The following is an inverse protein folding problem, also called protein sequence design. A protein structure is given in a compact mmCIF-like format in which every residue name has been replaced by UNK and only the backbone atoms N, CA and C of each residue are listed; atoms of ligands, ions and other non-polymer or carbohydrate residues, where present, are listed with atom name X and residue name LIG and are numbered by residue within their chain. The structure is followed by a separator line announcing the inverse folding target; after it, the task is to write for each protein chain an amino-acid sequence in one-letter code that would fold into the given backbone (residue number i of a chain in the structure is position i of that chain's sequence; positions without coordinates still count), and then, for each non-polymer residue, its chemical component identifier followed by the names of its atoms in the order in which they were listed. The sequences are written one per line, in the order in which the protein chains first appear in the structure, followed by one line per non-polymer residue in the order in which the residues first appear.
data_IF_241740840445
#
_entry.id   IF_241740840445
#
_cell.length_a   1.000
_cell.length_b   1.000
_cell.length_c   1.000
_cell.angle_alpha   90.00
_cell.angle_beta   90.00
_cell.angle_gamma   90.00
#
_symmetry.space_group_name_H-M   'P 1'
#
loop_
_entity.id
_entity.type
_entity.pdbx_description
1 polymer ?
#
# COMPACT_ATOMS: atom_id res chain seq x y z
N UNK A 1 11.71 -53.54 -68.41
CA UNK A 1 10.58 -53.20 -67.75
C UNK A 1 11.42 -52.34 -66.60
N UNK A 2 12.25 -51.10 -66.92
CA UNK A 2 13.40 -50.82 -65.27
C UNK A 2 12.63 -50.82 -64.21
N UNK A 3 13.18 -50.65 -62.72
CA UNK A 3 13.30 -49.75 -62.37
C UNK A 3 14.73 -49.65 -61.19
N UNK A 4 15.37 -48.87 -61.17
CA UNK A 4 16.25 -48.17 -60.40
C UNK A 4 15.47 -47.33 -59.11
N UNK A 5 15.99 -47.44 -57.76
CA UNK A 5 16.08 -45.88 -56.73
C UNK A 5 16.42 -46.32 -55.54
N UNK A 6 17.59 -46.40 -55.24
CA UNK A 6 18.71 -45.39 -54.81
C UNK A 6 18.32 -45.29 -53.01
N UNK A 7 19.56 -45.54 -52.38
CA UNK A 7 19.01 -45.11 -51.02
C UNK A 7 19.51 -43.75 -50.75
N UNK A 8 17.92 -43.43 -50.08
CA UNK A 8 18.24 -42.25 -49.01
C UNK A 8 18.76 -42.32 -47.57
N UNK A 9 19.57 -41.60 -47.60
CA UNK A 9 19.73 -40.84 -46.41
C UNK A 9 18.52 -40.23 -45.95
N UNK A 10 17.90 -40.33 -44.83
CA UNK A 10 17.09 -39.53 -44.07
C UNK A 10 17.78 -38.58 -42.96
N UNK A 11 18.17 -37.86 -43.15
CA UNK A 11 18.78 -36.41 -42.37
C UNK A 11 17.37 -36.02 -41.37
N UNK A 12 17.49 -36.35 -40.55
CA UNK A 12 16.13 -36.18 -39.39
C UNK A 12 16.56 -34.96 -38.49
N UNK A 13 16.23 -34.07 -39.17
CA UNK A 13 15.85 -33.16 -38.45
C UNK A 13 15.44 -32.91 -36.79
N UNK A 14 15.61 -33.11 -35.85
CA UNK A 14 15.03 -33.20 -34.64
C UNK A 14 14.94 -31.40 -34.40
N UNK A 15 13.37 -31.20 -34.66
CA UNK A 15 12.97 -29.45 -34.40
C UNK A 15 13.11 -29.69 -32.72
N UNK A 16 13.89 -29.28 -31.70
CA UNK A 16 14.01 -29.62 -30.19
C UNK A 16 13.09 -27.84 -30.16
N UNK A 17 11.70 -27.84 -29.97
CA UNK A 17 11.17 -26.80 -29.73
C UNK A 17 11.80 -26.48 -27.74
N UNK A 18 12.34 -25.70 -27.76
CA UNK A 18 12.68 -25.32 -26.53
C UNK A 18 11.28 -24.69 -26.12
N UNK A 19 10.72 -24.83 -25.02
CA UNK A 19 9.91 -25.03 -24.26
C UNK A 19 10.43 -23.59 -23.29
N UNK A 20 10.69 -22.24 -23.47
CA UNK A 20 11.49 -21.43 -22.50
C UNK A 20 10.28 -21.06 -21.76
N UNK A 21 10.69 -21.72 -20.17
CA UNK A 21 10.37 -21.48 -19.50
C UNK A 21 10.88 -20.33 -18.60
N UNK A 22 9.91 -19.52 -17.83
CA UNK A 22 10.12 -17.95 -17.63
C UNK A 22 11.04 -18.66 -16.63
N UNK A 23 12.22 -18.09 -16.98
CA UNK A 23 13.27 -18.36 -15.51
C UNK A 23 12.89 -17.00 -14.73
N UNK A 24 12.49 -17.21 -13.35
CA UNK A 24 12.31 -16.52 -12.24
C UNK A 24 13.68 -16.23 -11.47
N UNK A 25 14.71 -15.82 -12.14
CA UNK A 25 15.74 -15.71 -11.32
C UNK A 25 15.10 -14.23 -10.28
N UNK A 26 14.55 -14.37 -9.41
CA UNK A 26 14.77 -13.60 -8.33
C UNK A 26 16.74 -13.00 -7.93
N UNK A 27 16.45 -11.61 -8.84
CA UNK A 27 18.25 -11.14 -8.37
C UNK A 27 18.42 -10.81 -7.06
N UNK A 28 18.90 -11.46 -6.60
CA UNK A 28 19.36 -11.03 -5.17
C UNK A 28 19.51 -9.07 -5.16
N UNK A 29 19.02 -9.16 -4.06
CA UNK A 29 18.79 -7.62 -3.18
C UNK A 29 17.86 -7.31 -4.27
N UNK A 30 17.07 -7.73 -5.36
CA UNK A 30 15.61 -7.30 -5.84
C UNK A 30 14.65 -6.64 -4.53
N UNK A 31 13.77 -5.52 -5.10
CA UNK A 31 12.95 -5.20 -4.31
C UNK A 31 11.32 -5.91 -4.76
N UNK A 32 10.67 -6.37 -3.84
CA UNK A 32 9.19 -6.90 -4.32
C UNK A 32 8.32 -5.88 -5.28
N UNK A 33 8.56 -4.61 -4.17
CA UNK A 33 7.46 -3.72 -4.94
C UNK A 33 8.47 -3.14 -6.51
N UNK A 34 9.36 -3.69 -7.01
CA UNK A 34 10.22 -3.80 -7.90
C UNK A 34 10.81 -4.62 -9.18
N UNK A 35 10.02 -5.85 -8.63
CA UNK A 35 9.89 -7.01 -9.72
C UNK A 35 9.00 -6.90 -10.47
N UNK A 36 9.08 -6.60 -11.66
CA UNK A 36 8.35 -7.26 -13.03
C UNK A 36 7.35 -8.04 -13.22
N UNK A 37 7.59 -8.94 -12.58
CA UNK A 37 6.93 -10.46 -12.35
C UNK A 37 5.46 -10.04 -11.47
N UNK A 38 5.52 -8.63 -10.60
CA UNK A 38 4.49 -8.36 -9.49
C UNK A 38 3.77 -6.99 -10.14
N UNK A 39 4.26 -6.33 -11.39
CA UNK A 39 3.97 -5.39 -12.12
C UNK A 39 2.28 -5.19 -11.91
N UNK A 40 1.90 -6.21 -12.47
CA UNK A 40 0.60 -6.35 -12.50
C UNK A 40 -0.52 -6.20 -11.61
N UNK A 41 -0.05 -6.68 -10.38
CA UNK A 41 -0.67 -6.12 -8.88
C UNK A 41 -0.29 -4.79 -8.53
N UNK A 42 0.96 -4.31 -9.00
CA UNK A 42 1.65 -2.82 -8.52
C UNK A 42 0.78 -1.72 -9.25
N UNK A 43 -0.26 -1.47 -9.24
CA UNK A 43 -1.23 -0.66 -10.16
C UNK A 43 -1.72 0.38 -9.10
N UNK A 44 -0.76 1.93 -8.59
CA UNK A 44 -1.79 1.99 -7.32
C UNK A 44 -3.41 2.77 -8.05
N UNK A 45 -3.67 3.23 -9.03
CA UNK A 45 -4.62 3.54 -9.09
C UNK A 45 -6.01 2.52 -8.95
N UNK A 46 -5.66 1.35 -8.82
CA UNK A 46 -6.61 0.15 -8.05
C UNK A 46 -6.98 0.55 -6.95
N UNK A 47 -5.91 0.70 -6.33
CA UNK A 47 -6.26 1.23 -4.55
C UNK A 47 -6.81 2.55 -4.92
N UNK A 48 -6.45 3.64 -5.25
CA UNK A 48 -7.12 4.96 -5.35
C UNK A 48 -8.87 5.06 -5.40
N UNK A 49 -9.14 3.95 -6.54
CA UNK A 49 -10.62 4.14 -6.99
C UNK A 49 -11.48 3.04 -5.94
N UNK A 50 -10.81 2.51 -4.96
CA UNK A 50 -11.75 1.85 -3.86
C UNK A 50 -12.67 2.55 -3.17
N UNK A 51 -13.95 2.20 -3.36
CA UNK A 51 -14.82 3.02 -2.70
C UNK A 51 -14.87 2.98 -1.37
N UNK A 52 -14.61 4.17 -0.51
CA UNK A 52 -14.93 4.14 1.18
C UNK A 52 -13.63 4.38 1.19
N UNK A 53 -13.40 4.33 2.80
CA UNK A 53 -12.46 4.20 3.62
C UNK A 53 -11.79 2.80 3.98
N UNK A 54 -10.26 2.87 3.61
CA UNK A 54 -9.75 1.43 4.27
C UNK A 54 -8.90 2.15 5.50
N UNK A 55 -8.70 0.84 5.84
CA UNK A 55 -8.00 0.69 7.71
C UNK A 55 -6.74 0.18 7.43
N UNK A 56 -5.76 0.52 7.90
CA UNK A 56 -4.74 0.03 8.15
C UNK A 56 -4.88 -1.21 9.55
N UNK A 57 -4.43 -2.51 9.43
CA UNK A 57 -4.67 -3.59 9.76
C UNK A 57 -3.18 -3.40 10.49
N UNK A 58 -2.53 -3.85 10.17
CA UNK A 58 -0.70 -3.73 11.01
C UNK A 58 0.24 -2.99 10.15
N UNK A 59 1.13 -2.73 11.03
CA UNK A 59 2.29 -2.09 9.84
C UNK A 59 3.41 -2.92 10.92
N UNK A 60 4.70 -2.36 10.53
CA UNK A 60 6.02 -3.04 10.90
C UNK A 60 6.99 -1.58 11.19
N UNK A 61 6.68 -0.44 11.39
CA UNK A 61 6.80 0.20 11.52
C UNK A 61 6.33 1.74 12.78
N UNK A 62 7.09 2.98 13.59
CA UNK A 62 6.31 3.39 14.34
C UNK A 62 5.08 2.99 15.07
N UNK A 63 5.92 1.43 15.54
CA UNK A 63 5.04 0.34 15.81
C UNK A 63 4.78 1.06 17.75
N UNK A 64 5.45 2.07 17.84
CA UNK A 64 5.33 2.50 19.58
C UNK A 64 4.06 3.55 19.66
N UNK A 65 3.32 3.83 18.32
CA UNK A 65 2.31 5.00 18.51
C UNK A 65 1.04 4.23 19.05
N UNK A 66 0.58 5.62 20.15
CA UNK A 66 -0.95 5.17 20.50
C UNK A 66 -2.09 5.45 20.02
N UNK A 67 -1.75 5.80 18.78
CA UNK A 67 -2.63 6.12 17.79
C UNK A 67 -3.34 4.34 17.34
N UNK A 68 -4.98 4.42 16.97
CA UNK A 68 -5.46 3.72 16.37
C UNK A 68 -6.26 3.58 15.36
N UNK A 69 -6.63 3.02 14.60
CA UNK A 69 -7.65 2.81 13.41
C UNK A 69 -6.94 4.04 12.47
N UNK A 70 -5.41 3.71 11.99
CA UNK A 70 -5.11 4.63 10.73
C UNK A 70 -6.25 4.11 9.51
N UNK A 71 -6.39 4.84 9.08
CA UNK A 71 -7.12 4.87 7.77
C UNK A 71 -6.78 6.02 6.01
N UNK A 72 -7.04 5.54 5.85
CA UNK A 72 -7.17 6.22 4.24
C UNK A 72 -8.61 6.20 3.32
N UNK A 73 -8.99 7.33 2.65
CA UNK A 73 -10.20 7.69 2.12
C UNK A 73 -9.93 8.78 0.53
N UNK A 74 -9.75 8.24 -0.28
CA UNK A 74 -10.16 9.16 -1.78
C UNK A 74 -10.79 10.17 -1.60
N UNK A 75 -11.24 11.25 -1.28
CA UNK A 75 -11.90 12.12 -1.24
C UNK A 75 -12.75 12.89 -2.67
N UNK A 76 -11.27 12.90 -3.67
CA UNK A 76 -11.28 14.01 -4.66
C UNK A 76 -10.29 13.26 -5.72
N UNK A 77 -10.85 13.22 -6.70
CA UNK A 77 -9.84 12.86 -7.70
C UNK A 77 -9.61 14.52 -8.73
N UNK A 78 -8.70 15.45 -8.68
CA UNK A 78 -8.40 16.72 -8.98
C UNK A 78 -7.79 16.80 -10.40
N UNK A 79 -7.18 15.68 -10.78
CA UNK A 79 -6.49 15.37 -12.11
C UNK A 79 -6.67 13.19 -12.01
N UNK A 80 -5.79 13.29 -13.69
CA UNK A 80 -5.29 11.94 -13.83
C UNK A 80 -4.09 11.52 -12.77
N UNK A 81 -3.48 12.67 -12.41
CA UNK A 81 -2.31 12.03 -11.25
C UNK A 81 -1.64 12.54 -9.91
N UNK A 82 -3.23 13.70 -9.44
CA UNK A 82 -3.33 14.55 -8.33
C UNK A 82 -4.69 13.95 -7.63
N UNK A 83 -4.73 13.65 -5.94
CA UNK A 83 -5.99 12.95 -5.37
C UNK A 83 -5.62 13.89 -4.18
N UNK A 84 -7.13 14.18 -3.77
CA UNK A 84 -7.41 14.56 -2.35
C UNK A 84 -7.39 13.47 -1.42
N UNK A 85 -6.72 13.01 -0.62
CA UNK A 85 -7.06 12.00 0.25
C UNK A 85 -7.15 12.22 2.04
N UNK A 86 -8.09 11.88 2.80
CA UNK A 86 -8.85 12.56 4.24
C UNK A 86 -8.36 10.71 4.60
N UNK A 87 -7.04 11.21 5.39
CA UNK A 87 -6.05 10.35 6.40
C UNK A 87 -6.58 10.87 7.94
N UNK A 88 -7.02 9.78 8.27
CA UNK A 88 -7.13 9.43 9.38
C UNK A 88 -6.77 8.81 10.92
N UNK A 89 -7.24 8.93 12.47
CA UNK A 89 -6.39 8.35 13.25
C UNK A 89 -7.40 8.32 14.33
N UNK A 90 -7.57 7.55 15.06
CA UNK A 90 -7.99 7.45 16.49
C UNK A 90 -7.29 8.20 17.76
N UNK A 91 -7.58 9.55 18.44
CA UNK A 91 -6.45 9.52 19.34
C UNK A 91 -5.88 8.83 20.29
N UNK A 92 -5.22 8.59 21.23
CA UNK A 92 -4.52 7.91 21.83
C UNK A 92 -5.10 7.06 22.78
N UNK A 93 -4.76 5.62 22.84
CA UNK A 93 -5.75 4.46 23.73
C UNK A 93 -6.58 5.34 24.86
N UNK A 94 -5.63 5.77 25.62
CA UNK A 94 -6.17 6.38 26.94
C UNK A 94 -6.66 7.74 26.81
N UNK A 95 -6.87 8.48 25.50
CA UNK A 95 -7.59 9.64 25.61
C UNK A 95 -8.89 9.20 25.12
N UNK A 96 -10.21 8.82 25.60
CA UNK A 96 -11.53 8.83 25.37
C UNK A 96 -11.66 8.49 23.72
N UNK A 97 -11.84 7.16 23.38
CA UNK A 97 -11.87 6.20 21.79
C UNK A 97 -13.70 6.95 21.81
N UNK A 98 -13.65 7.97 21.33
CA UNK A 98 -15.44 8.34 20.88
C UNK A 98 -15.06 8.68 19.36
N UNK A 99 -13.90 8.91 18.61
CA UNK A 99 -14.08 9.33 17.25
C UNK A 99 -12.28 9.30 16.46
N UNK A 100 -12.39 9.40 15.09
CA UNK A 100 -11.61 9.33 14.61
C UNK A 100 -10.95 10.75 13.69
N UNK A 101 -9.84 11.48 14.05
CA UNK A 101 -9.74 12.61 13.50
C UNK A 101 -9.58 12.77 12.09
N UNK A 102 -9.52 12.94 11.42
CA UNK A 102 -9.27 13.22 9.90
C UNK A 102 -8.50 14.84 9.57
N UNK A 103 -7.63 14.15 8.40
CA UNK A 103 -7.35 15.62 7.90
C UNK A 103 -7.02 15.40 6.19
N UNK A 104 -7.42 16.41 5.59
CA UNK A 104 -7.13 16.09 4.07
C UNK A 104 -5.58 15.93 4.15
N UNK A 105 -4.76 15.19 2.57
CA UNK A 105 -4.09 15.12 2.36
C UNK A 105 -3.76 15.41 0.60
N UNK A 106 -2.94 15.93 0.05
CA UNK A 106 -2.89 16.06 -1.41
C UNK A 106 -1.94 14.71 -1.75
N UNK A 107 -2.48 13.68 -3.03
CA UNK A 107 -1.22 12.71 -2.98
C UNK A 107 -1.03 12.89 -4.95
N UNK A 108 0.04 12.83 -4.95
CA UNK A 108 0.20 12.90 -6.37
C UNK A 108 0.82 11.58 -6.87
N UNK A 109 0.52 10.85 -7.92
CA UNK A 109 1.27 9.65 -8.96
C UNK A 109 2.36 9.63 -8.71
N UNK A 110 2.98 8.67 -8.90
CA UNK A 110 4.47 8.27 -9.18
C UNK A 110 4.73 7.40 -10.13
N UNK A 111 5.72 6.60 -10.23
CA UNK A 111 6.50 5.90 -11.65
C UNK A 111 7.40 5.40 -10.66
N UNK A 112 8.09 4.40 -10.34
CA UNK A 112 9.22 4.07 -9.86
C UNK A 112 9.96 2.50 -10.13
N UNK A 113 11.19 2.65 -10.31
CA UNK A 113 12.25 1.36 -10.56
C UNK A 113 11.57 1.28 -12.41
N UNK A 114 11.57 0.45 -12.93
CA UNK A 114 11.02 0.11 -14.43
C UNK A 114 9.80 0.28 -14.16
N UNK A 115 8.77 0.72 -13.65
CA UNK A 115 7.34 0.71 -13.89
C UNK A 115 6.47 1.69 -15.14
N UNK A 116 5.80 0.80 -15.93
CA UNK A 116 5.32 1.39 -16.96
C UNK A 116 3.91 1.98 -16.70
N UNK A 117 3.47 1.64 -15.47
CA UNK A 117 2.74 2.50 -14.59
C UNK A 117 2.50 2.85 -13.70
N UNK A 118 1.94 3.74 -13.09
CA UNK A 118 1.92 4.48 -11.71
C UNK A 118 1.88 3.67 -10.41
N UNK A 119 2.98 2.93 -9.82
CA UNK A 119 3.00 2.28 -8.76
C UNK A 119 2.86 2.58 -7.02
N UNK A 120 3.34 4.54 -7.11
CA UNK A 120 3.66 4.83 -6.16
C UNK A 120 2.64 6.28 -5.79
N UNK A 121 2.62 6.48 -4.54
CA UNK A 121 1.93 7.49 -4.54
C UNK A 121 2.81 8.46 -3.66
N UNK A 122 3.32 10.15 -3.60
CA UNK A 122 3.48 10.54 -2.85
C UNK A 122 2.82 11.75 -1.98
N UNK A 123 2.84 11.25 -1.20
CA UNK A 123 1.63 11.98 0.28
C UNK A 123 2.08 13.45 0.62
N UNK A 124 1.82 14.38 0.41
CA UNK A 124 2.16 15.97 0.67
C UNK A 124 1.02 16.38 1.91
N UNK A 125 2.67 16.24 3.10
CA UNK A 125 2.14 16.93 4.31
C UNK A 125 2.08 17.95 4.79
N UNK A 126 0.83 18.72 5.63
CA UNK A 126 1.49 20.02 6.25
C UNK A 126 1.54 21.53 5.47
N UNK A 127 0.76 21.50 4.57
CA UNK A 127 1.26 22.47 3.58
C UNK A 127 2.23 22.64 2.59
N UNK A 128 3.11 20.91 2.13
CA UNK A 128 3.95 20.72 1.58
C UNK A 128 5.29 21.01 2.22
N UNK A 129 5.33 20.79 3.49
CA UNK A 129 6.35 21.17 4.44
C UNK A 129 6.91 19.36 4.54
N UNK A 130 6.26 18.25 4.12
CA UNK A 130 6.67 16.88 4.27
C UNK A 130 6.08 16.21 3.53
N UNK A 131 6.84 15.15 2.67
CA UNK A 131 6.41 14.37 1.89
C UNK A 131 6.86 13.00 1.95
N UNK A 132 5.57 11.81 2.11
CA UNK A 132 6.40 10.65 2.02
C UNK A 132 5.77 9.83 0.41
N UNK A 133 6.44 8.70 0.31
CA UNK A 133 6.35 8.07 -1.45
C UNK A 133 5.76 7.14 -0.35
N UNK A 134 4.58 6.41 -0.91
CA UNK A 134 4.16 4.77 -0.69
C UNK A 134 4.23 4.60 -1.92
N UNK A 135 4.51 3.16 -2.15
CA UNK A 135 4.50 2.13 -3.01
C UNK A 135 3.52 1.00 -2.95
N UNK A 136 2.81 0.77 -3.78
CA UNK A 136 2.02 -0.78 -3.41
C UNK A 136 2.91 -1.87 -4.16
N UNK A 137 3.10 -2.49 -2.71
CA UNK A 137 4.09 -4.32 -3.13
C UNK A 137 2.60 -5.06 -3.53
N UNK A 138 1.52 -4.66 -2.98
CA UNK A 138 0.79 -6.13 -3.27
C UNK A 138 -0.65 -5.16 -3.16
N UNK A 139 -1.93 -5.41 -4.19
CA UNK A 139 -3.28 -5.57 -4.36
C UNK A 139 -3.58 -6.86 -4.44
N UNK A 140 -4.64 -7.79 -3.62
CA UNK A 140 -5.24 -8.84 -4.05
C UNK A 140 -6.06 -8.54 -5.33
N UNK A 141 -6.07 -9.64 -5.82
CA UNK A 141 -7.31 -9.82 -7.12
C UNK A 141 -9.23 -9.20 -6.87
N UNK A 142 -9.66 -9.59 -5.46
CA UNK A 142 -10.34 -9.46 -4.92
C UNK A 142 -10.68 -7.99 -4.45
N UNK A 143 -9.46 -7.29 -4.19
CA UNK A 143 -9.14 -5.88 -3.70
C UNK A 143 -9.65 -5.62 -2.20
N UNK A 144 -9.55 -6.90 -1.96
CA UNK A 144 -9.94 -6.52 0.02
C UNK A 144 -8.76 -6.48 0.37
N UNK A 145 -7.83 -6.45 -0.20
CA UNK A 145 -6.35 -6.02 1.02
C UNK A 145 -5.49 -5.56 0.06
N UNK A 146 -4.40 -4.97 0.61
CA UNK A 146 -3.60 -4.10 -0.26
C UNK A 146 -2.45 -3.52 0.60
N UNK A 147 -1.28 -4.02 0.32
CA UNK A 147 0.19 -3.80 1.41
C UNK A 147 0.54 -2.41 0.58
N UNK A 148 0.86 -1.09 1.28
CA UNK A 148 1.79 -0.18 0.98
C UNK A 148 3.35 -0.59 1.65
N UNK A 149 4.50 0.08 1.26
CA UNK A 149 5.73 0.20 1.34
C UNK A 149 6.23 1.68 1.62
N UNK A 150 6.53 1.88 2.43
CA UNK A 150 6.92 4.14 2.86
C UNK A 150 8.28 3.87 2.68
N UNK A 151 8.42 5.10 1.73
CA UNK A 151 9.96 5.46 1.52
C UNK A 151 11.24 4.33 1.29
N UNK A 152 11.23 2.95 0.57
CA UNK A 152 12.12 2.39 0.14
C UNK A 152 12.47 2.65 -1.35
N UNK A 153 13.81 2.56 -0.77
CA UNK A 153 14.80 2.94 -2.05
C UNK A 153 15.97 1.67 -2.81
N UNK A 154 16.02 1.29 -1.43
CA UNK A 154 16.89 -0.62 -1.73
C UNK A 154 16.82 -1.84 -0.78
N UNK A 155 16.98 -2.85 -1.21
CA UNK A 155 17.41 -3.67 -0.30
C UNK A 155 17.78 -3.42 1.20
N UNK A 156 19.06 -2.85 1.26
CA UNK A 156 19.62 -2.42 2.33
C UNK A 156 18.91 -1.91 3.52
N UNK A 157 17.59 -0.94 2.54
CA UNK A 157 16.67 -0.81 3.79
C UNK A 157 15.82 -1.53 4.41
N UNK A 158 15.16 -1.12 6.03
CA UNK A 158 14.37 -2.10 6.00
C UNK A 158 13.01 -1.65 5.41
N UNK A 159 12.38 -2.60 5.52
CA UNK A 159 10.83 -2.20 4.84
C UNK A 159 9.86 -2.08 5.68
N UNK A 160 9.53 -0.83 5.01
CA UNK A 160 8.06 -0.11 6.35
C UNK A 160 7.21 0.02 5.73
N UNK A 161 5.77 -1.35 5.92
CA UNK A 161 5.07 -1.70 5.27
C UNK A 161 3.69 -1.53 6.03
N UNK A 162 2.57 -1.07 5.89
CA UNK A 162 1.44 -1.05 6.16
C UNK A 162 0.32 -2.31 5.27
N UNK A 163 -0.16 -2.98 6.05
CA UNK A 163 -1.51 -3.90 5.15
C UNK A 163 -2.77 -3.13 5.87
N UNK A 164 -3.63 -3.03 4.68
CA UNK A 164 -5.22 -2.14 4.80
C UNK A 164 -6.13 -3.09 4.16
N UNK A 165 -7.24 -3.01 4.75
CA UNK A 165 -8.08 -3.73 4.07
C UNK A 165 -9.40 -2.31 3.65
N UNK A 166 -10.34 -2.57 2.67
CA UNK A 166 -11.58 -1.34 3.12
C UNK A 166 -12.44 -1.73 3.78
N UNK A 167 -13.45 -0.83 4.09
CA UNK A 167 -14.51 -0.85 5.27
C UNK A 167 -15.74 -2.42 4.79
N UNK A 168 -15.63 -2.10 3.50
CA UNK A 168 -16.92 -3.18 3.35
C UNK A 168 -16.34 -4.46 3.50
N UNK A 169 -14.95 -4.61 3.72
CA UNK A 169 -14.17 -6.06 3.91
C UNK A 169 -13.91 -6.57 5.09
N UNK A 170 -14.06 -5.47 5.89
CA UNK A 170 -13.22 -5.48 6.84
C UNK A 170 -12.94 -5.98 8.55
N UNK A 171 -14.36 -7.00 8.23
CA UNK A 171 -15.28 -7.73 9.20
C UNK A 171 -15.33 -9.30 8.89
N UNK A 172 -13.92 -9.34 7.38
CA UNK A 172 -13.68 -11.08 6.98
C UNK A 172 -11.99 -10.47 7.94
N UNK A 173 -11.42 -11.80 7.48
CA UNK A 173 -10.08 -12.14 7.68
C UNK A 173 -9.50 -11.64 6.49
N UNK A 174 -8.33 -11.35 7.26
CA UNK A 174 -7.07 -10.90 6.15
C UNK A 174 -6.78 -11.58 5.09
N UNK A 175 -6.94 -11.69 3.80
CA UNK A 175 -6.98 -13.00 2.88
C UNK A 175 -5.40 -13.17 2.88
N UNK A 176 -5.14 -14.52 2.89
CA UNK A 176 -3.72 -15.43 3.28
C UNK A 176 -2.98 -15.15 2.24
N UNK A 177 -3.00 -14.58 0.85
CA UNK A 177 -2.47 -13.77 -0.06
C UNK A 177 -1.71 -12.99 0.85
N UNK A 178 -2.60 -12.01 0.78
CA UNK A 178 -1.86 -10.52 1.21
C UNK A 178 -0.92 -10.87 3.03
N UNK A 179 -1.25 -11.74 3.82
CA UNK A 179 -1.07 -11.66 4.60
C UNK A 179 0.59 -12.59 4.49
N UNK A 180 0.64 -13.45 3.72
CA UNK A 180 1.52 -14.36 3.51
C UNK A 180 2.83 -13.36 2.94
N UNK A 181 2.37 -12.38 1.77
CA UNK A 181 3.03 -11.54 1.34
C UNK A 181 3.31 -10.59 1.99
N UNK A 182 2.79 -9.98 2.79
CA UNK A 182 2.94 -9.04 4.11
C UNK A 182 4.63 -9.44 5.01
N UNK A 183 3.90 -10.89 5.41
CA UNK A 183 5.02 -11.55 6.51
C UNK A 183 6.58 -11.88 5.81
N UNK A 184 6.27 -12.22 4.73
CA UNK A 184 7.20 -12.45 3.43
C UNK A 184 8.56 -11.24 3.20
N UNK A 185 7.61 -9.95 2.99
CA UNK A 185 8.38 -9.31 2.79
C UNK A 185 8.45 -7.57 3.44
N UNK A 186 7.55 -8.01 4.73
CA UNK A 186 8.08 -6.71 5.86
C UNK A 186 8.45 -7.42 7.18
N UNK A 187 9.47 -7.62 7.33
CA UNK A 187 10.22 -8.54 8.22
C UNK A 187 10.31 -7.43 9.58
N UNK A 188 10.34 -7.76 10.98
CA UNK A 188 10.26 -7.32 12.33
C UNK A 188 8.82 -7.59 12.66
N UNK A 189 8.79 -7.04 13.92
CA UNK A 189 7.47 -6.24 14.80
C UNK A 189 6.64 -5.90 14.14
N UNK A 190 5.28 -6.35 14.35
CA UNK A 190 4.25 -5.55 13.51
C UNK A 190 3.22 -5.19 14.95
N UNK A 191 2.43 -3.84 14.94
CA UNK A 191 1.92 -3.44 15.61
C UNK A 191 0.25 -3.09 14.91
N UNK A 192 -0.86 -4.19 15.55
CA UNK A 192 -1.94 -4.03 15.01
C UNK A 192 -2.62 -2.22 15.66
N UNK A 193 -2.55 -1.63 14.35
CA UNK A 193 -3.70 -0.22 14.77
C UNK A 193 -5.38 -0.66 14.41
N UNK A 194 -5.91 -1.75 13.28
CA UNK A 194 -7.25 -1.81 13.53
C UNK A 194 -7.56 -2.61 14.91
N UNK A 195 -9.08 -2.24 15.06
CA UNK A 195 -9.60 -2.88 16.53
C UNK A 195 -11.11 -2.53 15.70
N UNK A 196 -12.13 -3.53 16.31
CA UNK A 196 -13.61 -3.71 15.93
C UNK A 196 -14.10 -2.82 15.95
N UNK A 197 -13.91 -1.62 17.02
CA UNK A 197 -14.34 -0.60 17.23
C UNK A 197 -14.39 0.58 16.09
N UNK A 198 -13.31 0.37 15.65
CA UNK A 198 -12.91 1.62 14.58
C UNK A 198 -13.97 2.00 13.68
N UNK A 199 -14.66 0.74 13.19
CA UNK A 199 -15.73 1.34 12.17
C UNK A 199 -16.73 1.41 12.51
N UNK A 200 -17.48 1.65 13.96
CA UNK A 200 -18.34 2.40 14.82
C UNK A 200 -17.92 4.14 14.96
N UNK A 201 -16.91 4.46 14.66
CA UNK A 201 -16.44 5.75 15.05
C UNK A 201 -16.70 6.90 14.77
N UNK A 202 -17.16 7.84 15.15
CA UNK A 202 -17.48 9.40 14.62
C UNK A 202 -16.39 9.93 13.39
N UNK A 203 -16.32 10.58 12.40
CA UNK A 203 -15.10 11.17 12.00
C UNK A 203 -15.42 12.99 12.53
N UNK A 204 -14.27 13.43 12.65
CA UNK A 204 -14.24 14.80 13.32
C UNK A 204 -13.07 15.51 12.58
N UNK A 205 -12.84 16.42 11.91
CA UNK A 205 -11.87 17.19 11.02
C UNK A 205 -11.07 17.44 12.63
N UNK A 206 -9.59 17.78 12.27
CA UNK A 206 -8.77 18.10 13.27
C UNK A 206 -9.06 19.32 14.38
N UNK A 207 -9.78 20.29 13.50
CA UNK A 207 -10.65 21.70 14.11
C UNK A 207 -11.69 21.53 15.22
N UNK A 208 -12.62 20.37 14.27
CA UNK A 208 -13.62 20.40 15.53
C UNK A 208 -13.27 19.13 16.63
N UNK A 209 -12.43 18.48 16.62
CA UNK A 209 -11.39 17.56 17.25
C UNK A 209 -11.52 18.21 18.44
N UNK A 210 -10.56 19.46 18.16
CA UNK A 210 -9.77 20.21 19.05
C UNK A 210 -10.38 21.46 19.86
N UNK A 211 -11.83 21.84 19.05
CA UNK A 211 -12.94 22.90 19.57
C UNK A 211 -13.16 21.88 20.51
N UNK A 212 -13.35 20.90 20.55
CA UNK A 212 -14.53 20.14 21.51
C UNK A 212 -13.75 19.56 22.74
N UNK A 213 -12.13 20.03 22.71
CA UNK A 213 -10.83 19.52 23.90
C UNK A 213 -10.77 20.92 24.54
N UNK A 214 -11.21 21.92 24.04
CA UNK A 214 -10.91 23.52 24.72
C UNK A 214 -9.65 24.21 24.28
N UNK A 215 -9.27 23.75 23.11
CA UNK A 215 -7.93 23.89 22.68
C UNK A 215 -7.40 25.52 22.51
N UNK A 216 -6.37 25.88 22.88
CA UNK A 216 -5.48 27.41 21.70
C UNK A 216 -5.33 27.01 20.68
N UNK A 217 -4.69 27.44 19.30
CA UNK A 217 -4.38 27.39 18.22
C UNK A 217 -3.24 26.81 18.50
N UNK A 218 -1.93 27.05 19.27
CA UNK A 218 -0.81 26.22 19.40
C UNK A 218 -0.61 24.99 19.29
N UNK A 219 -1.60 24.68 20.34
CA UNK A 219 -2.32 23.17 20.70
C UNK A 219 -2.83 22.64 19.05
N UNK A 220 -3.55 23.14 18.31
CA UNK A 220 -4.13 23.15 17.12
C UNK A 220 -2.92 22.45 16.82
N UNK A 221 -1.70 23.30 16.14
CA UNK A 221 -0.45 22.85 15.05
C UNK A 221 0.51 21.81 16.09
N UNK A 222 0.58 21.64 17.20
CA UNK A 222 1.06 20.41 17.88
C UNK A 222 0.09 19.23 17.82
N UNK A 223 -1.04 19.48 18.05
CA UNK A 223 -1.94 18.09 17.92
C UNK A 223 -1.98 17.86 16.68
N UNK A 224 -1.85 18.30 15.31
CA UNK A 224 -2.13 18.19 13.91
C UNK A 224 -0.70 17.34 13.92
N UNK A 225 0.41 17.95 14.38
CA UNK A 225 2.02 18.04 13.91
C UNK A 225 2.38 16.38 14.05
N UNK A 226 1.77 16.06 16.01
CA UNK A 226 1.47 14.43 16.04
C UNK A 226 0.92 13.62 15.49
N UNK A 227 -0.25 13.94 15.08
CA UNK A 227 -0.94 12.78 13.67
C UNK A 227 -0.59 12.91 12.92
N UNK A 228 0.16 14.03 12.13
CA UNK A 228 1.38 13.71 10.85
C UNK A 228 1.96 12.73 10.65
N UNK A 229 2.73 12.71 12.09
CA UNK A 229 3.84 11.97 12.93
C UNK A 229 3.24 10.55 12.49
N UNK A 230 1.88 10.55 13.14
CA UNK A 230 2.09 8.94 13.67
C UNK A 230 1.49 8.09 11.66
N UNK A 231 0.89 9.08 11.33
CA UNK A 231 0.31 8.96 9.67
C UNK A 231 0.85 8.13 8.91
#
# INVERSE_FOLDING_TARGET
IKWSFSSFLGLSCLFSASTGQPTSSSKDGQLYEEDELHFSEQKIQEVLELKGRAFVIKRNFRTETPHRCHSVKVTEKIDDTTYTVSLGAAPSVQQRRSFIIVMNSTVNLLKTGSHQEYNAANYIYWHGLKSEVRKLLHINTDKTCFIMVENRHSSSQPAACQLLMPENTIDGFVPADCNDIYERNCPGESVVLYQEYCKDLPYLSFETALAAANGSPDAVEQGLFSLASAL
#
